data_IF_414252215045
#
_entry.id   IF_414252215045
#
_cell.length_a   1.000
_cell.length_b   1.000
_cell.length_c   1.000
_cell.angle_alpha   90.00
_cell.angle_beta   90.00
_cell.angle_gamma   90.00
#
_symmetry.space_group_name_H-M   'P 1'
#
loop_
_entity.id
_entity.type
_entity.pdbx_description
1 polymer ?
#
# COMPACT_ATOMS: atom_id res chain seq x y z
N UNK A 1 -5.93 -3.02 -4.53
CA UNK A 1 -6.00 -4.33 -5.10
C UNK A 1 -6.98 -5.31 -4.05
N UNK A 2 -7.51 -5.85 -4.02
CA UNK A 2 -7.89 -7.17 -3.46
C UNK A 2 -7.15 -8.36 -3.37
N UNK A 3 -7.35 -8.66 -2.36
CA UNK A 3 -6.14 -10.03 -1.74
C UNK A 3 -5.01 -10.16 -1.49
N UNK A 4 -4.43 -10.85 -1.98
CA UNK A 4 -2.59 -10.80 -1.73
C UNK A 4 -1.85 -9.96 -1.72
N UNK A 5 -1.28 -10.10 -0.89
CA UNK A 5 -0.14 -8.93 -0.74
C UNK A 5 1.32 -9.43 -1.45
N UNK A 6 2.24 -8.95 -2.07
CA UNK A 6 3.48 -9.12 -3.20
C UNK A 6 4.75 -9.30 -1.62
N UNK A 7 5.22 -9.96 -1.75
CA UNK A 7 6.73 -10.29 -1.03
C UNK A 7 7.37 -9.01 -1.17
N UNK A 8 7.67 -8.44 -2.57
CA UNK A 8 7.94 -7.43 -3.08
C UNK A 8 8.02 -5.87 -2.53
N UNK A 9 6.91 -5.83 -2.04
CA UNK A 9 6.87 -4.67 -1.23
C UNK A 9 7.36 -4.50 0.49
N UNK A 10 8.22 -5.66 0.55
CA UNK A 10 8.85 -5.74 2.13
C UNK A 10 10.39 -5.05 1.93
N UNK A 11 10.48 -4.05 2.24
CA UNK A 11 11.73 -2.85 2.57
C UNK A 11 12.76 -3.44 3.42
N UNK A 12 12.77 -5.30 3.52
CA UNK A 12 13.86 -5.54 4.77
C UNK A 12 14.23 -6.82 4.13
N UNK A 13 15.08 -7.44 4.88
CA UNK A 13 15.89 -9.04 4.07
C UNK A 13 14.42 -10.36 3.67
N UNK A 14 14.13 -10.11 2.70
CA UNK A 14 13.12 -11.23 2.09
C UNK A 14 12.99 -12.58 2.65
N UNK A 15 14.59 -13.43 2.74
CA UNK A 15 14.64 -13.96 3.55
C UNK A 15 14.31 -14.64 5.24
N UNK A 16 13.91 -13.05 5.30
CA UNK A 16 13.27 -12.99 6.54
C UNK A 16 11.61 -12.96 6.77
N UNK A 17 11.56 -13.11 5.65
CA UNK A 17 9.85 -13.11 5.40
C UNK A 17 8.93 -13.92 5.37
N UNK A 18 8.86 -14.87 6.59
CA UNK A 18 8.22 -15.88 6.69
C UNK A 18 6.58 -15.64 6.85
N UNK A 19 5.64 -16.38 6.70
CA UNK A 19 4.29 -16.39 7.12
C UNK A 19 3.80 -15.60 7.92
N UNK A 20 4.13 -16.06 9.43
CA UNK A 20 4.18 -15.26 10.27
C UNK A 20 4.12 -14.28 10.84
N UNK A 21 5.49 -14.20 10.04
CA UNK A 21 6.24 -12.62 10.00
C UNK A 21 5.12 -11.26 8.81
N UNK A 22 4.75 -12.08 8.06
CA UNK A 22 3.69 -11.30 6.70
C UNK A 22 2.67 -10.96 7.40
N UNK A 23 1.67 -12.08 8.42
CA UNK A 23 0.86 -11.67 9.19
C UNK A 23 1.01 -10.45 10.14
N UNK A 24 2.33 -10.45 10.95
CA UNK A 24 2.30 -9.67 12.05
C UNK A 24 2.90 -8.48 11.45
N UNK A 25 3.15 -7.94 10.01
CA UNK A 25 3.59 -6.68 9.45
C UNK A 25 2.06 -6.14 8.47
N UNK A 26 1.35 -6.94 8.86
CA UNK A 26 -0.13 -6.91 8.21
C UNK A 26 -0.09 -7.18 6.89
N UNK A 27 0.37 -8.12 5.80
CA UNK A 27 0.39 -8.44 4.66
C UNK A 27 -0.81 -9.21 4.50
N UNK A 28 -1.51 -9.02 3.66
CA UNK A 28 -2.93 -9.88 3.68
C UNK A 28 -2.06 -11.27 2.59
N UNK A 29 -2.84 -12.07 3.01
CA UNK A 29 -2.99 -13.40 2.63
C UNK A 29 -4.73 -13.94 1.84
N UNK A 30 -3.90 -14.33 0.79
CA UNK A 30 -4.94 -15.06 -0.40
C UNK A 30 -4.54 -15.75 -1.25
N UNK A 31 -5.53 -16.67 -2.06
CA UNK A 31 -5.06 -17.29 -3.09
C UNK A 31 -5.02 -16.49 -4.12
N UNK A 32 -6.06 -15.32 -4.38
CA UNK A 32 -5.82 -14.25 -5.36
C UNK A 32 -5.61 -12.89 -5.26
N UNK A 33 -5.47 -12.45 -6.08
CA UNK A 33 -4.49 -10.76 -6.35
C UNK A 33 -5.56 -10.81 -7.65
N UNK A 34 -6.86 -9.20 -7.11
CA UNK A 34 -7.54 -8.58 -8.12
C UNK A 34 -7.01 -7.40 -8.10
N UNK A 35 -6.54 -6.56 -8.84
CA UNK A 35 -6.67 -4.95 -9.46
C UNK A 35 -7.90 -4.59 -9.96
N UNK A 36 -8.22 -3.43 -9.31
CA UNK A 36 -9.57 -2.60 -9.66
C UNK A 36 -8.96 -1.29 -9.24
N UNK A 37 -9.34 -0.38 -10.86
CA UNK A 37 -8.71 0.67 -10.96
C UNK A 37 -10.36 1.52 -10.97
N UNK A 38 -10.23 2.93 -9.95
CA UNK A 38 -11.27 3.58 -10.05
C UNK A 38 -10.80 4.89 -10.51
N UNK A 39 -11.19 5.60 -11.50
CA UNK A 39 -10.63 6.74 -12.55
C UNK A 39 -11.36 7.88 -11.91
N UNK A 40 -12.59 8.09 -10.82
CA UNK A 40 -13.35 9.09 -10.90
C UNK A 40 -11.97 10.30 -10.58
N UNK A 41 -12.26 11.39 -10.11
CA UNK A 41 -11.60 12.61 -9.35
C UNK A 41 -11.12 12.23 -7.80
N UNK A 42 -10.16 12.42 -7.80
CA UNK A 42 -9.54 11.82 -6.24
C UNK A 42 -8.78 13.12 -5.89
N UNK A 43 -8.48 13.56 -4.34
CA UNK A 43 -7.65 13.75 -3.68
C UNK A 43 -6.95 12.65 -2.75
N UNK A 44 -5.76 12.52 -2.64
CA UNK A 44 -4.77 11.63 -1.67
C UNK A 44 -4.11 12.39 -0.76
N UNK A 45 -4.52 12.36 0.23
CA UNK A 45 -3.68 13.19 1.70
C UNK A 45 -2.54 11.92 1.94
N UNK A 46 -1.47 12.15 2.18
CA UNK A 46 -0.69 11.52 3.21
C UNK A 46 -0.95 11.86 4.43
N UNK A 47 -0.99 10.64 5.34
CA UNK A 47 -0.26 11.27 7.16
C UNK A 47 0.71 10.80 6.78
N UNK A 48 1.63 11.68 7.51
CA UNK A 48 3.45 11.45 8.20
C UNK A 48 2.97 11.07 9.15
N UNK A 49 4.40 10.63 9.67
CA UNK A 49 4.69 9.96 11.16
C UNK A 49 4.49 11.13 12.26
N UNK A 50 4.77 12.18 12.25
CA UNK A 50 4.25 13.09 13.01
C UNK A 50 2.78 13.55 13.16
N UNK A 51 2.16 13.01 12.13
CA UNK A 51 0.33 13.40 12.11
C UNK A 51 -0.11 14.04 11.37
N UNK A 52 0.72 15.12 10.52
CA UNK A 52 1.12 16.24 9.89
C UNK A 52 0.31 15.52 8.38
N UNK A 53 -1.17 16.09 7.78
CA UNK A 53 -1.43 16.18 6.69
C UNK A 53 -0.71 16.91 5.33
N UNK A 54 -0.27 15.91 4.54
CA UNK A 54 0.30 16.61 2.96
C UNK A 54 -0.38 16.08 1.72
N UNK A 55 -1.10 17.04 0.73
CA UNK A 55 -1.97 16.45 -0.60
C UNK A 55 -0.75 16.03 -0.82
N UNK A 56 -0.40 14.91 -2.06
CA UNK A 56 0.07 14.14 -3.01
C UNK A 56 -0.65 14.04 -3.96
N UNK A 57 -1.24 13.93 -4.38
CA UNK A 57 -2.03 13.71 -5.34
C UNK A 57 -3.95 14.50 -5.41
N UNK A 58 -3.98 15.27 -6.70
CA UNK A 58 -5.23 15.77 -6.94
C UNK A 58 -5.68 15.79 -8.37
N UNK A 59 -6.83 15.97 -8.55
CA UNK A 59 -7.65 16.23 -9.92
C UNK A 59 -6.44 15.46 -11.05
N UNK A 60 -6.29 14.21 -10.93
CA UNK A 60 -5.39 13.74 -12.23
C UNK A 60 -3.64 14.24 -11.74
N UNK A 61 -3.63 15.01 -11.10
CA UNK A 61 -2.08 15.52 -11.01
C UNK A 61 -1.16 15.18 -9.54
N UNK A 62 -0.11 14.80 -9.97
CA UNK A 62 0.78 14.67 -8.86
C UNK A 62 1.21 16.64 -7.91
N UNK A 63 1.34 16.48 -6.88
CA UNK A 63 1.36 17.50 -6.29
C UNK A 63 2.94 17.19 -5.46
N UNK A 64 4.24 18.40 -5.39
CA UNK A 64 5.51 18.72 -4.99
C UNK A 64 5.32 19.38 -3.99
#
# INVERSE_FOLDING_TARGET
ALGASYSDTYDGDPRRLTKKRKGSLGFNDSALHWDLVNTEDKRVTAILADGREKVIYENGLFRY
#
